data_IF_550083315269
#
_entry.id   IF_550083315269
#
_cell.length_a   1.000
_cell.length_b   1.000
_cell.length_c   1.000
_cell.angle_alpha   90.00
_cell.angle_beta   90.00
_cell.angle_gamma   90.00
#
_symmetry.space_group_name_H-M   'P 1'
#
loop_
_entity.id
_entity.type
_entity.pdbx_description
1 polymer ?
#
# COMPACT_ATOMS: atom_id res chain seq x y z
N UNK A 1 -21.75 8.22 10.88
CA UNK A 1 -19.68 8.12 10.91
C UNK A 1 -19.51 7.22 11.25
N UNK A 2 -18.72 6.20 10.28
CA UNK A 2 -18.50 5.12 10.18
C UNK A 2 -17.70 4.52 11.55
N UNK A 3 -18.40 3.32 12.56
CA UNK A 3 -17.31 3.38 13.83
C UNK A 3 -16.12 2.34 13.10
N UNK A 4 -16.68 1.72 12.00
CA UNK A 4 -15.30 0.76 11.75
C UNK A 4 -14.15 1.82 10.67
N UNK A 5 -14.45 2.37 10.05
CA UNK A 5 -13.31 3.37 9.24
C UNK A 5 -12.92 4.05 10.17
N UNK A 6 -13.60 4.83 11.43
CA UNK A 6 -12.59 5.66 12.59
C UNK A 6 -11.87 4.25 13.27
N UNK A 7 -12.40 3.28 13.70
CA UNK A 7 -11.28 2.25 14.62
C UNK A 7 -9.98 2.14 13.75
N UNK A 8 -10.47 1.80 12.29
CA UNK A 8 -9.13 1.58 11.45
C UNK A 8 -8.41 2.55 11.29
N UNK A 9 -8.46 4.09 11.11
CA UNK A 9 -7.22 4.96 10.97
C UNK A 9 -7.19 5.36 12.44
N UNK A 10 -7.60 5.03 13.50
CA UNK A 10 -7.14 5.10 14.65
C UNK A 10 -6.28 4.17 14.87
N UNK A 11 -6.49 2.85 14.81
CA UNK A 11 -5.12 1.36 14.46
C UNK A 11 -4.00 2.44 13.88
N UNK A 12 -4.10 2.91 12.60
CA UNK A 12 -3.01 3.14 12.21
C UNK A 12 -2.41 4.23 12.54
N UNK A 13 -2.94 5.46 13.15
CA UNK A 13 -2.55 6.50 14.20
C UNK A 13 -1.14 5.93 15.38
N UNK A 14 -2.50 4.38 16.06
CA UNK A 14 -0.87 4.26 17.11
C UNK A 14 -0.08 3.67 16.44
N UNK A 15 -0.41 2.95 15.35
CA UNK A 15 0.55 2.03 14.89
C UNK A 15 2.00 3.32 14.75
N UNK A 16 1.45 4.94 14.08
CA UNK A 16 2.53 5.77 13.85
C UNK A 16 3.09 5.96 15.08
N UNK A 17 2.24 6.27 16.53
CA UNK A 17 3.40 6.30 17.31
C UNK A 17 4.01 5.23 17.63
N UNK A 18 3.67 4.13 17.85
CA UNK A 18 4.41 2.97 18.40
C UNK A 18 5.70 2.85 17.40
N UNK A 19 5.62 3.42 16.10
CA UNK A 19 6.86 2.96 15.24
C UNK A 19 7.60 4.53 15.93
N UNK A 20 7.46 5.59 16.17
CA UNK A 20 7.63 6.91 16.72
C UNK A 20 8.90 6.48 17.51
N UNK A 21 7.80 5.70 18.77
CA UNK A 21 8.82 5.19 20.09
C UNK A 21 10.12 4.40 19.76
N UNK A 22 9.92 3.35 18.79
CA UNK A 22 10.88 2.42 18.27
C UNK A 22 12.02 3.23 17.74
N UNK A 23 11.17 3.90 16.62
CA UNK A 23 12.97 5.25 16.26
C UNK A 23 13.30 5.47 17.67
N UNK A 24 12.95 6.30 18.41
CA UNK A 24 13.87 6.64 19.46
C UNK A 24 14.35 6.05 20.57
N UNK A 25 13.88 4.68 20.45
CA UNK A 25 14.52 3.97 20.85
C UNK A 25 15.74 3.32 20.28
N UNK A 26 15.57 2.91 19.04
CA UNK A 26 16.72 3.05 18.14
C UNK A 26 18.18 3.75 18.28
N UNK A 27 17.32 5.08 18.12
CA UNK A 27 18.43 6.14 18.15
C UNK A 27 19.27 6.01 19.50
N UNK A 28 18.42 5.84 20.66
CA UNK A 28 18.97 6.01 22.06
C UNK A 28 20.73 5.02 21.84
N UNK A 29 19.64 3.71 21.64
CA UNK A 29 20.63 2.70 21.54
C UNK A 29 21.37 2.94 20.41
N UNK A 30 21.82 3.43 19.54
CA UNK A 30 22.62 4.05 18.92
C UNK A 30 23.80 4.90 19.41
N UNK A 31 23.31 5.99 19.93
CA UNK A 31 23.75 6.92 21.01
C UNK A 31 24.92 6.53 21.91
N UNK A 32 23.82 5.44 22.83
CA UNK A 32 24.82 4.47 23.71
C UNK A 32 25.92 3.63 23.18
N UNK A 33 25.45 3.04 22.26
CA UNK A 33 26.79 2.26 21.34
C UNK A 33 28.12 3.15 20.88
N UNK A 34 27.90 4.75 20.29
CA UNK A 34 28.70 5.84 20.12
C UNK A 34 29.29 6.15 21.13
N UNK A 35 28.73 6.02 22.06
CA UNK A 35 29.55 6.47 23.15
C UNK A 35 30.58 5.67 23.54
N UNK A 36 29.95 3.99 23.55
CA UNK A 36 30.85 3.22 24.01
C UNK A 36 31.84 3.08 23.03
N UNK A 37 31.96 3.57 22.06
CA UNK A 37 33.03 3.70 20.94
C UNK A 37 33.73 4.92 21.07
N UNK A 38 33.37 6.10 21.50
CA UNK A 38 34.73 6.70 21.50
C UNK A 38 35.75 6.78 22.25
N UNK A 39 36.68 7.08 21.74
CA UNK A 39 37.91 6.66 21.95
C UNK A 39 38.28 5.88 22.17
N UNK A 40 38.01 4.87 21.79
CA UNK A 40 38.54 3.39 21.45
C UNK A 40 39.05 3.11 20.46
N UNK A 41 40.79 2.86 19.55
CA UNK A 41 41.29 2.76 19.16
C UNK A 41 40.49 2.02 18.08
N UNK A 42 40.38 2.00 16.84
CA UNK A 42 39.46 1.14 15.82
C UNK A 42 40.63 0.16 15.04
N UNK A 43 40.31 -0.84 15.37
CA UNK A 43 41.13 -2.10 15.18
C UNK A 43 41.99 -3.22 15.81
N UNK A 44 42.13 -2.25 17.39
CA UNK A 44 43.01 -2.74 17.96
C UNK A 44 42.34 -4.28 18.52
N UNK A 45 43.53 -5.38 18.58
CA UNK A 45 43.43 -6.52 19.06
C UNK A 45 42.98 -6.57 20.58
N UNK A 46 42.18 -7.44 20.56
CA UNK A 46 42.19 -7.46 22.06
C UNK A 46 43.27 -8.72 23.00
N UNK A 47 44.29 -7.51 23.59
CA UNK A 47 45.29 -8.46 24.54
C UNK A 47 45.22 -9.41 25.46
N UNK A 48 45.06 -11.02 24.72
CA UNK A 48 44.86 -12.12 25.74
C UNK A 48 45.94 -11.69 27.15
N UNK A 49 45.32 -12.18 27.74
CA UNK A 49 45.81 -12.89 29.03
C UNK A 49 46.89 -10.99 29.70
N UNK A 50 46.12 -9.84 29.28
CA UNK A 50 46.25 -8.60 29.94
C UNK A 50 45.52 -8.64 31.00
N UNK A 51 45.56 -7.12 32.43
CA UNK A 51 44.76 -7.31 32.75
C UNK A 51 43.45 -6.56 32.23
N UNK A 52 43.46 -5.57 31.29
CA UNK A 52 42.53 -5.24 30.75
C UNK A 52 41.80 -5.90 29.00
N UNK A 53 42.04 -7.32 29.18
CA UNK A 53 41.31 -8.75 28.49
C UNK A 53 39.76 -8.27 28.99
N UNK A 54 39.47 -8.27 29.99
CA UNK A 54 38.00 -8.51 30.26
C UNK A 54 37.40 -6.86 30.28
N UNK A 55 37.62 -5.97 30.71
CA UNK A 55 37.26 -4.65 30.39
C UNK A 55 37.40 -4.23 28.49
N UNK A 56 37.86 -5.15 27.72
CA UNK A 56 38.14 -4.60 26.35
C UNK A 56 36.54 -5.40 25.85
N UNK A 57 36.97 -6.76 26.19
CA UNK A 57 35.54 -8.11 25.94
C UNK A 57 34.26 -7.27 26.12
N UNK A 58 33.61 -6.94 27.48
CA UNK A 58 32.66 -6.83 28.15
C UNK A 58 32.53 -5.25 27.11
N UNK A 59 33.13 -4.90 27.23
CA UNK A 59 32.73 -2.93 26.06
C UNK A 59 32.32 -3.45 24.82
N UNK A 60 33.14 -4.24 24.04
CA UNK A 60 32.71 -4.76 22.64
C UNK A 60 31.37 -5.67 22.86
N UNK A 61 31.32 -6.51 23.88
CA UNK A 61 30.02 -7.20 23.80
C UNK A 61 28.84 -6.24 24.02
N UNK A 62 29.04 -5.12 25.29
CA UNK A 62 28.10 -3.86 25.05
C UNK A 62 27.40 -2.73 24.11
N UNK A 63 28.63 -2.85 23.01
CA UNK A 63 28.27 -1.76 21.55
C UNK A 63 27.46 -2.96 20.90
N UNK A 64 28.00 -4.11 20.89
CA UNK A 64 27.01 -5.09 19.87
C UNK A 64 25.89 -5.41 20.34
N UNK A 65 25.33 -5.52 21.88
CA UNK A 65 24.04 -5.49 22.10
C UNK A 65 23.66 -4.07 21.80
N UNK A 66 23.86 -3.23 21.78
CA UNK A 66 23.68 -1.94 21.46
C UNK A 66 23.01 -2.04 19.76
N UNK A 67 23.80 -2.08 19.34
CA UNK A 67 24.21 -2.09 17.79
C UNK A 67 22.65 -3.46 16.73
N UNK A 68 22.41 -4.41 17.79
CA UNK A 68 21.30 -5.21 17.65
C UNK A 68 20.31 -4.66 17.88
N UNK A 69 20.28 -4.16 19.15
CA UNK A 69 19.30 -3.27 19.91
C UNK A 69 18.62 -2.53 18.33
N UNK A 70 19.30 -1.60 17.86
CA UNK A 70 19.40 -1.25 16.77
C UNK A 70 18.63 -1.15 15.33
N UNK A 71 19.25 -2.52 15.25
CA UNK A 71 18.41 -3.03 14.34
C UNK A 71 17.16 -3.46 14.53
N UNK A 72 17.35 -4.31 15.64
CA UNK A 72 15.72 -5.19 15.96
C UNK A 72 14.42 -3.83 15.86
N UNK A 73 14.67 -2.21 16.70
CA UNK A 73 13.87 -1.52 17.08
C UNK A 73 13.51 -0.97 15.37
N UNK A 74 14.65 -0.59 14.99
CA UNK A 74 14.56 0.04 13.69
C UNK A 74 13.55 -0.66 12.39
N UNK A 75 13.79 -1.61 12.44
CA UNK A 75 13.24 -2.65 11.54
C UNK A 75 11.73 -3.20 12.00
N UNK A 76 11.12 -2.72 13.23
CA UNK A 76 9.84 -3.04 14.23
C UNK A 76 9.21 -1.69 13.72
N UNK A 77 10.27 -0.47 14.38
CA UNK A 77 9.34 1.09 13.26
C UNK A 77 8.90 0.71 11.95
N UNK A 78 10.14 0.05 11.02
CA UNK A 78 9.45 0.24 9.65
C UNK A 78 8.38 -0.40 9.49
N UNK A 79 8.52 -1.84 9.85
CA UNK A 79 6.50 -2.98 10.00
C UNK A 79 5.57 -2.13 10.36
N UNK A 80 5.90 -1.31 11.66
CA UNK A 80 4.93 -0.74 11.86
C UNK A 80 4.50 0.89 11.09
N UNK A 81 5.21 1.02 10.64
CA UNK A 81 4.91 1.88 9.07
C UNK A 81 4.29 1.61 8.16
N UNK A 82 4.87 0.81 7.49
CA UNK A 82 4.43 0.09 6.72
C UNK A 82 2.91 -0.10 6.60
N UNK A 83 2.74 -0.96 8.05
CA UNK A 83 1.20 -1.10 8.07
C UNK A 83 0.35 -0.29 8.01
N UNK A 84 0.57 1.33 8.31
CA UNK A 84 0.02 2.00 8.72
C UNK A 84 -0.82 2.51 7.25
N UNK A 85 0.72 2.91 6.64
CA UNK A 85 0.90 2.93 5.07
C UNK A 85 -0.59 2.46 4.12
N UNK A 86 -0.32 0.96 4.65
CA UNK A 86 -1.39 -0.47 3.98
C UNK A 86 -2.95 0.10 4.36
N UNK A 87 -2.91 0.96 5.82
CA UNK A 87 -4.22 0.71 6.09
C UNK A 87 -4.77 2.04 5.49
N UNK A 88 -3.88 3.23 5.60
CA UNK A 88 -4.25 4.45 5.15
C UNK A 88 -4.91 4.32 3.88
N UNK A 89 -4.11 3.74 2.83
CA UNK A 89 -3.94 3.65 1.05
C UNK A 89 -5.05 2.93 1.11
N UNK A 90 -5.46 1.46 2.30
CA UNK A 90 -6.29 1.42 1.56
C UNK A 90 -7.98 1.47 1.94
N UNK A 91 -7.71 2.86 2.82
CA UNK A 91 -9.08 3.77 2.89
C UNK A 91 -9.58 4.57 1.82
N UNK A 92 -7.89 5.14 1.37
CA UNK A 92 -8.22 6.49 0.60
C UNK A 92 -8.78 5.36 -0.83
N UNK A 93 -8.57 4.26 -1.02
CA UNK A 93 -9.03 3.61 -2.30
C UNK A 93 -10.35 2.73 -2.02
N UNK A 94 -10.96 2.88 -0.69
CA UNK A 94 -11.75 2.52 -0.39
C UNK A 94 -13.13 3.45 -0.46
N UNK A 95 -14.57 2.95 -1.42
CA UNK A 95 -15.77 3.58 -1.66
C UNK A 95 -16.74 3.19 -1.02
N UNK A 96 -16.62 3.34 0.38
CA UNK A 96 -18.07 3.18 1.37
C UNK A 96 -19.98 3.56 1.00
N UNK A 97 -20.38 2.62 1.09
CA UNK A 97 -21.73 2.86 1.08
C UNK A 97 -22.47 3.90 1.92
N UNK A 98 -21.77 4.63 2.87
CA UNK A 98 -22.35 5.67 3.49
C UNK A 98 -21.66 6.86 3.33
N UNK A 99 -20.82 7.10 2.22
CA UNK A 99 -19.94 8.03 1.64
C UNK A 99 -20.67 9.42 0.51
N UNK A 100 -20.91 10.47 0.73
CA UNK A 100 -21.86 11.76 0.52
C UNK A 100 -21.19 11.16 -1.23
N UNK A 101 -20.13 10.75 -1.73
CA UNK A 101 -19.69 10.74 -2.64
C UNK A 101 -19.55 9.64 -3.56
N UNK A 102 -20.25 8.22 -2.31
CA UNK A 102 -20.21 7.28 -3.30
C UNK A 102 -20.20 6.94 -4.64
N UNK A 103 -21.50 7.52 -5.09
CA UNK A 103 -22.09 7.29 -6.23
C UNK A 103 -20.91 7.93 -7.78
N UNK A 104 -20.65 8.99 -7.04
CA UNK A 104 -19.48 9.66 -7.77
C UNK A 104 -18.28 9.11 -8.26
N UNK A 105 -17.73 8.35 -7.10
CA UNK A 105 -16.39 7.67 -6.93
C UNK A 105 -16.87 6.33 -7.80
N UNK A 106 -17.82 5.67 -7.75
CA UNK A 106 -18.77 4.24 -8.78
C UNK A 106 -18.33 4.74 -9.71
N UNK A 107 -19.34 5.57 -10.80
CA UNK A 107 -19.29 6.13 -12.16
C UNK A 107 -18.08 6.28 -12.78
N UNK A 108 -17.10 6.93 -11.88
CA UNK A 108 -15.62 7.43 -11.97
C UNK A 108 -14.91 6.31 -12.40
N UNK A 109 -14.77 5.17 -11.53
CA UNK A 109 -14.73 3.92 -11.88
C UNK A 109 -15.20 2.76 -12.47
N UNK A 110 -16.28 3.27 -13.08
CA UNK A 110 -17.04 2.83 -13.88
C UNK A 110 -16.39 3.23 -15.44
N UNK A 111 -16.23 4.27 -15.28
CA UNK A 111 -15.77 5.10 -16.71
C UNK A 111 -14.58 4.60 -16.87
N UNK A 112 -13.68 4.45 -16.13
CA UNK A 112 -11.82 4.40 -16.62
C UNK A 112 -11.90 2.80 -17.18
N UNK A 113 -12.51 2.23 -16.14
CA UNK A 113 -12.57 0.54 -16.68
C UNK A 113 -13.58 0.14 -17.76
N UNK A 114 -14.17 0.86 -18.02
CA UNK A 114 -15.03 0.69 -19.58
C UNK A 114 -13.69 1.42 -20.84
N UNK A 115 -13.36 2.36 -20.52
CA UNK A 115 -12.34 3.11 -21.10
C UNK A 115 -11.01 2.30 -21.36
N UNK A 116 -10.60 1.93 -20.23
CA UNK A 116 -9.60 0.64 -20.80
C UNK A 116 -9.52 -0.82 -21.44
N UNK A 117 -11.24 -0.81 -21.25
CA UNK A 117 -11.52 -1.88 -21.97
C UNK A 117 -11.30 -1.89 -23.12
N UNK A 118 -11.90 -0.60 -23.66
CA UNK A 118 -12.15 -0.41 -25.41
C UNK A 118 -10.75 -0.41 -26.00
N UNK A 119 -10.09 0.40 -25.04
CA UNK A 119 -8.85 0.48 -25.51
C UNK A 119 -7.80 -0.87 -25.60
N UNK A 120 -8.01 -1.72 -24.68
CA UNK A 120 -7.49 -3.23 -25.17
C UNK A 120 -8.27 -3.72 -26.36
N UNK A 121 -9.60 -3.31 -26.30
CA UNK A 121 -10.00 -4.90 -27.65
C UNK A 121 -9.53 -4.08 -28.44
N UNK A 122 -9.39 -2.96 -28.69
CA UNK A 122 -8.94 -2.39 -29.94
C UNK A 122 -7.50 -3.26 -30.42
N UNK A 123 -6.61 -2.36 -29.23
CA UNK A 123 -5.38 -3.05 -28.87
C UNK A 123 -5.37 -4.24 -29.95
N UNK A 124 -6.10 -5.42 -28.99
CA UNK A 124 -6.12 -7.42 -29.58
C UNK A 124 -6.59 -7.28 -30.56
N UNK A 125 -7.38 -6.99 -31.24
CA UNK A 125 -7.89 -6.58 -32.62
C UNK A 125 -6.59 -6.15 -33.49
N UNK A 126 -5.91 -5.38 -33.59
CA UNK A 126 -4.59 -5.20 -34.18
C UNK A 126 -3.07 -6.32 -33.99
N UNK A 127 -3.45 -6.71 -32.71
CA UNK A 127 -2.60 -7.41 -32.37
C UNK A 127 -2.82 -8.96 -32.95
N UNK A 128 -3.78 -9.16 -32.78
CA UNK A 128 -4.09 -10.63 -33.16
C UNK A 128 -4.24 -10.46 -34.68
N UNK A 129 -4.02 -9.26 -35.48
CA UNK A 129 -3.83 -9.42 -37.24
C UNK A 129 -2.54 -9.50 -37.55
N UNK A 130 -1.23 -9.41 -36.34
CA UNK A 130 0.00 -9.74 -36.42
C UNK A 130 0.50 -8.53 -36.50
N UNK A 131 -0.08 -6.96 -36.33
CA UNK A 131 0.05 -5.66 -36.69
C UNK A 131 -0.40 -5.29 -35.21
N UNK A 132 0.39 -4.91 -34.39
CA UNK A 132 -0.33 -4.50 -32.88
C UNK A 132 0.32 -3.02 -32.92
N UNK A 133 -0.69 -2.30 -32.52
CA UNK A 133 -1.46 -1.11 -32.85
C UNK A 133 -0.63 -0.17 -31.48
N UNK A 134 0.81 0.19 -31.12
CA UNK A 134 1.16 0.64 -29.86
C UNK A 134 0.53 1.72 -29.41
N UNK A 135 0.36 2.92 -30.70
CA UNK A 135 -0.65 4.32 -30.36
C UNK A 135 -1.84 4.49 -29.58
N UNK A 136 -2.49 3.40 -29.75
CA UNK A 136 -3.87 2.48 -28.55
C UNK A 136 -3.41 2.76 -27.39
N UNK A 137 -2.06 2.54 -27.00
CA UNK A 137 -1.44 2.46 -25.75
C UNK A 137 -1.07 3.46 -25.06
N UNK A 138 -1.74 4.36 -24.40
CA UNK A 138 -0.98 5.21 -23.33
C UNK A 138 0.32 4.50 -22.03
N UNK A 139 0.95 5.44 -22.11
CA UNK A 139 1.72 5.03 -20.99
C UNK A 139 1.30 4.78 -19.89
N UNK A 140 0.07 5.48 -19.40
CA UNK A 140 -0.69 5.63 -18.17
C UNK A 140 -0.83 3.99 -17.91
N UNK A 141 -1.93 3.69 -19.12
CA UNK A 141 -2.38 2.20 -19.44
C UNK A 141 -1.52 1.27 -18.90
N UNK A 142 0.10 1.10 -19.58
CA UNK A 142 0.66 0.18 -19.79
C UNK A 142 1.53 0.46 -18.39
N UNK A 143 1.30 1.03 -17.86
CA UNK A 143 1.97 1.26 -16.68
C UNK A 143 0.94 0.94 -15.44
N UNK A 144 0.01 0.68 -15.43
CA UNK A 144 -1.25 0.23 -14.39
C UNK A 144 -1.04 -0.83 -14.28
N UNK A 145 -0.95 -1.76 -15.32
CA UNK A 145 -0.23 -3.32 -15.08
C UNK A 145 0.77 -3.71 -14.58
N UNK A 146 0.78 -3.69 -13.43
CA UNK A 146 2.06 -4.56 -12.25
C UNK A 146 2.34 -5.73 -12.32
N UNK A 147 1.14 -6.84 -13.31
CA UNK A 147 1.40 -7.81 -13.77
C UNK A 147 2.69 -8.30 -14.68
N UNK A 148 3.52 -8.63 -14.55
CA UNK A 148 4.85 -8.82 -15.32
C UNK A 148 4.18 -9.84 -16.70
N UNK A 149 3.41 -10.50 -16.31
CA UNK A 149 2.82 -11.52 -17.75
C UNK A 149 2.16 -10.60 -18.63
N UNK A 150 0.91 -9.64 -17.75
CA UNK A 150 0.27 -8.85 -19.12
C UNK A 150 1.48 -7.66 -19.85
N UNK A 151 2.40 -7.42 -19.14
CA UNK A 151 3.26 -6.49 -19.62
C UNK A 151 4.08 -7.08 -20.54
N UNK A 152 4.72 -8.39 -20.48
CA UNK A 152 5.27 -8.84 -21.30
C UNK A 152 5.10 -9.44 -22.69
N UNK A 153 3.26 -9.64 -22.48
CA UNK A 153 2.41 -10.00 -23.62
C UNK A 153 2.22 -9.06 -24.38
N UNK A 154 2.13 -7.60 -23.98
CA UNK A 154 1.75 -6.18 -24.68
C UNK A 154 3.24 -5.72 -25.36
N UNK A 155 4.86 -6.01 -24.99
CA UNK A 155 5.64 -5.94 -25.23
C UNK A 155 6.18 -6.65 -26.38
N UNK A 156 5.39 -8.17 -26.14
CA UNK A 156 5.87 -8.48 -27.53
C UNK A 156 4.68 -8.63 -28.71
N UNK A 157 3.74 -8.15 -28.98
CA UNK A 157 2.81 -7.76 -29.44
C UNK A 157 1.78 -8.89 -29.67
N UNK A 158 1.45 -9.19 -28.66
CA UNK A 158 0.88 -10.33 -28.24
C UNK A 158 -0.90 -9.50 -27.57
N UNK A 159 -2.05 -10.30 -28.24
CA UNK A 159 -3.09 -9.57 -27.56
C UNK A 159 -3.27 -9.72 -25.79
N UNK A 160 -3.51 -8.76 -25.44
CA UNK A 160 -3.78 -8.64 -23.48
C UNK A 160 -4.22 -10.34 -23.63
N UNK A 161 -4.44 -10.99 -22.38
CA UNK A 161 -4.25 -12.40 -21.76
C UNK A 161 -5.81 -12.21 -21.25
N UNK A 162 -6.15 -13.66 -21.92
CA UNK A 162 -7.69 -13.76 -21.70
C UNK A 162 -8.54 -13.18 -20.54
N UNK A 163 -7.18 -13.80 -19.16
CA UNK A 163 -7.65 -13.75 -17.75
C UNK A 163 -7.71 -12.13 -17.73
N UNK A 164 -7.06 -10.80 -18.28
CA UNK A 164 -6.94 -9.46 -17.48
C UNK A 164 -8.51 -9.23 -18.28
N UNK A 165 -8.68 -9.28 -19.41
CA UNK A 165 -10.11 -9.39 -20.16
C UNK A 165 -11.02 -9.77 -19.65
N UNK A 166 -11.43 -10.55 -18.52
CA UNK A 166 -12.61 -11.40 -17.94
C UNK A 166 -12.30 -10.90 -17.04
N UNK A 167 -11.34 -10.18 -15.97
CA UNK A 167 -11.71 -9.89 -14.83
C UNK A 167 -12.02 -8.14 -14.92
N UNK A 168 -10.99 -7.70 -15.69
CA UNK A 168 -11.84 -5.99 -16.47
C UNK A 168 -13.19 -6.01 -16.25
N UNK A 169 -13.87 -7.13 -17.31
CA UNK A 169 -15.22 -7.47 -17.14
C UNK A 169 -16.14 -7.70 -16.23
N UNK A 170 -15.41 -8.60 -15.72
CA UNK A 170 -16.51 -8.80 -14.32
C UNK A 170 -15.96 -7.93 -13.02
N UNK A 171 -15.17 -7.17 -13.32
CA UNK A 171 -15.18 -5.74 -12.45
C UNK A 171 -16.02 -4.87 -12.48
N UNK A 172 -16.24 -4.41 -13.85
CA UNK A 172 -16.88 -3.33 -14.50
C UNK A 172 -18.52 -3.58 -13.41
N UNK A 173 -18.99 -5.13 -14.17
CA UNK A 173 -20.14 -5.49 -13.90
C UNK A 173 -20.28 -5.41 -12.29
N UNK A 174 -19.48 -6.16 -11.41
CA UNK A 174 -19.61 -5.19 -10.04
C UNK A 174 -19.91 -4.30 -9.64
N UNK A 175 -18.84 -3.31 -10.31
CA UNK A 175 -18.94 -1.94 -9.74
C UNK A 175 -20.70 -1.39 -10.35
N UNK A 176 -21.06 -1.55 -11.44
CA UNK A 176 -22.38 -1.24 -12.07
C UNK A 176 -23.44 -1.54 -10.92
N UNK A 177 -23.67 -3.15 -10.56
CA UNK A 177 -24.22 -3.89 -10.24
C UNK A 177 -24.81 -2.71 -8.40
N UNK A 178 -23.42 -2.32 -8.24
CA UNK A 178 -23.00 -2.00 -7.00
C UNK A 178 -23.74 -0.63 -6.81
N UNK A 179 -23.49 0.05 -8.14
CA UNK A 179 -23.85 1.70 -8.16
C UNK A 179 -25.55 1.72 -8.33
N UNK A 180 -26.30 0.82 -8.85
CA UNK A 180 -27.48 0.37 -9.60
C UNK A 180 -28.24 0.11 -7.63
N UNK A 181 -27.69 -0.54 -6.93
CA UNK A 181 -28.10 -1.16 -5.38
C UNK A 181 -28.06 0.44 -4.69
N UNK A 182 -26.76 1.29 -4.39
CA UNK A 182 -26.85 2.20 -4.10
C UNK A 182 -27.70 3.35 -4.81
N UNK A 183 -28.10 3.90 -5.85
CA UNK A 183 -29.09 4.90 -6.44
C UNK A 183 -30.74 4.46 -5.85
N UNK A 184 -30.95 2.92 -6.26
CA UNK A 184 -31.52 2.45 -5.71
C UNK A 184 -31.74 2.74 -4.18
N UNK A 185 -31.04 2.21 -2.87
CA UNK A 185 -31.66 3.07 -1.78
C UNK A 185 -31.79 4.58 -1.25
N UNK A 186 -31.20 4.95 -1.98
CA UNK A 186 -31.15 6.50 -2.19
C UNK A 186 -32.17 7.32 -2.82
N UNK A 187 -32.73 6.45 -3.65
CA UNK A 187 -34.17 7.15 -3.98
C UNK A 187 -35.21 6.80 -3.53
N UNK A 188 -35.29 5.39 -2.63
CA UNK A 188 -35.83 5.10 -1.20
C UNK A 188 -35.90 5.60 -0.07
N UNK A 189 -34.44 6.37 0.17
CA UNK A 189 -34.65 7.11 1.50
C UNK A 189 -35.15 8.33 1.43
N UNK A 190 -35.36 9.18 0.15
CA UNK A 190 -35.70 10.21 -0.40
C UNK A 190 -37.46 10.40 -0.84
N UNK A 191 -38.23 8.86 -1.04
CA UNK A 191 -39.51 8.96 -0.93
C UNK A 191 -39.84 8.88 0.14
N UNK A 192 -39.16 7.87 1.54
CA UNK A 192 -39.91 8.06 2.60
C UNK A 192 -40.16 9.15 3.59
N UNK A 193 -38.40 9.95 3.34
CA UNK A 193 -39.00 11.61 4.29
C UNK A 193 -39.88 12.29 3.36
N UNK A 194 -39.86 12.10 2.27
CA UNK A 194 -41.46 12.75 1.49
C UNK A 194 -42.71 12.64 1.96
N UNK A 195 -42.78 11.50 2.49
CA UNK A 195 -44.15 11.14 3.21
C UNK A 195 -44.19 11.33 4.40
N UNK A 196 -43.15 11.43 4.93
CA UNK A 196 -42.94 11.80 6.82
C UNK A 196 -43.02 12.70 6.88
N UNK A 197 -42.96 13.94 6.02
CA UNK A 197 -43.09 15.86 6.04
C UNK A 197 -44.74 16.02 6.46
N UNK A 198 -45.92 14.86 5.75
CA UNK A 198 -46.91 15.51 5.22
C UNK A 198 -47.84 15.32 6.73
N UNK A 199 -47.56 14.61 8.08
CA UNK A 199 -48.26 14.49 8.68
C UNK A 199 -47.97 14.88 10.15
#
# INVERSE_FOLDING_TARGET
>A
MNDYRTRRLARAGRLREWADKRAQKAEASYKASNALTEGMPLGQPILIGHHSEGAHRRRIARVDSHMSSVVENSNKAEEMRQKADNIEAADARAIFSDDEDAIARLDERISEATAKRVVMTAFNKTARKGTPDYDLLTDELTNSYVDYYVYSSIKKGEPFPSFAMSNLGANTRRLQKRLDGLKREQSAKNAHCLTGAQS
#
